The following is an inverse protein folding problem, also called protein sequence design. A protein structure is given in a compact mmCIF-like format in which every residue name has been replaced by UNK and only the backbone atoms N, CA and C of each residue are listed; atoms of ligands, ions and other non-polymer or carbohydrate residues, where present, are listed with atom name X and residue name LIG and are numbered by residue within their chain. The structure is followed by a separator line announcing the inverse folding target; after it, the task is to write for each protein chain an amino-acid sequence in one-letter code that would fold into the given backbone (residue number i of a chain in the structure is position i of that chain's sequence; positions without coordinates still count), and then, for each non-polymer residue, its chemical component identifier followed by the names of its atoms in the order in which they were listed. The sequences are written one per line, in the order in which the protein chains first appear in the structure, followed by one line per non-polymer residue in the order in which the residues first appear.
data_IF_057703519525
#
_entry.id   IF_057703519525
#
_cell.length_a   1.000
_cell.length_b   1.000
_cell.length_c   1.000
_cell.angle_alpha   90.00
_cell.angle_beta   90.00
_cell.angle_gamma   90.00
#
_symmetry.space_group_name_H-M   'P 1'
#
loop_
_entity.id
_entity.type
_entity.pdbx_description
1 polymer ?
#
# COMPACT_ATOMS: atom_id res chain seq x y z
N UNK A 1 12.72 2.98 20.74
CA UNK A 1 13.70 3.99 20.49
C UNK A 1 14.68 3.96 21.38
N UNK A 2 14.73 3.69 22.87
CA UNK A 2 15.49 3.81 24.04
C UNK A 2 16.28 1.91 23.72
N UNK A 3 15.58 1.42 23.17
CA UNK A 3 15.54 0.07 22.97
C UNK A 3 16.18 -0.30 21.65
N UNK A 4 16.52 0.80 20.80
CA UNK A 4 17.01 0.07 18.97
C UNK A 4 15.80 0.26 18.20
N UNK A 5 14.35 0.52 19.13
CA UNK A 5 12.99 0.00 17.99
C UNK A 5 13.13 1.21 16.58
N UNK A 6 12.55 1.65 15.85
CA UNK A 6 12.70 3.24 15.00
C UNK A 6 10.98 3.72 15.61
N UNK A 7 10.47 2.90 16.35
CA UNK A 7 8.99 3.83 16.79
C UNK A 7 7.68 3.49 15.99
N UNK A 8 8.23 3.21 14.73
CA UNK A 8 6.80 2.84 13.71
C UNK A 8 7.61 2.13 12.61
N UNK A 9 6.40 1.51 12.42
CA UNK A 9 5.35 1.11 12.43
C UNK A 9 4.82 0.42 13.92
N UNK A 10 3.38 1.29 14.53
CA UNK A 10 3.24 0.46 15.81
C UNK A 10 2.20 -0.80 15.75
N UNK A 11 1.55 -1.01 14.89
CA UNK A 11 1.06 -1.61 14.36
C UNK A 11 1.15 -3.33 14.74
N UNK A 12 2.34 -3.84 14.06
CA UNK A 12 2.69 -5.10 13.82
C UNK A 12 2.47 -6.32 14.84
N UNK A 13 2.26 -5.75 16.27
CA UNK A 13 1.83 -6.56 17.90
C UNK A 13 0.58 -7.08 17.05
N UNK A 14 -0.32 -6.03 16.45
CA UNK A 14 -1.17 -5.99 16.59
C UNK A 14 -2.03 -7.07 15.42
N UNK A 15 -1.08 -6.60 14.04
CA UNK A 15 -1.48 -7.44 12.97
C UNK A 15 -1.17 -8.75 13.58
N UNK A 16 0.05 -9.46 14.40
CA UNK A 16 -0.03 -11.07 14.99
C UNK A 16 -0.76 -11.21 15.53
N UNK A 17 -1.73 -10.53 16.78
CA UNK A 17 -3.00 -10.64 17.90
C UNK A 17 -4.01 -11.18 16.69
N UNK A 18 -4.59 -10.05 15.62
CA UNK A 18 -5.18 -10.72 14.62
C UNK A 18 -5.18 -11.77 14.26
N UNK A 19 -4.04 -12.19 13.60
CA UNK A 19 -4.03 -13.14 12.94
C UNK A 19 -4.38 -14.48 13.64
N UNK A 20 -3.39 -14.46 14.86
CA UNK A 20 -3.64 -15.48 15.89
C UNK A 20 -5.39 -15.70 16.47
N UNK A 21 -6.11 -14.51 16.54
CA UNK A 21 -7.65 -14.26 17.19
C UNK A 21 -8.28 -15.02 15.93
N UNK A 22 -7.86 -14.97 14.79
CA UNK A 22 -8.70 -15.54 14.20
C UNK A 22 -8.16 -17.19 13.27
N UNK A 23 -6.89 -17.33 14.35
CA UNK A 23 -6.39 -18.65 13.75
C UNK A 23 -5.79 -18.81 12.19
N UNK A 24 -5.80 -17.74 12.03
CA UNK A 24 -5.04 -18.00 10.42
C UNK A 24 -3.71 -18.51 10.39
N UNK A 25 -3.10 -19.16 9.60
CA UNK A 25 -2.11 -20.12 9.55
C UNK A 25 -1.13 -18.95 9.53
N UNK A 26 -0.17 -19.29 9.60
CA UNK A 26 1.68 -18.24 9.16
C UNK A 26 2.45 -19.17 8.49
N UNK A 27 3.27 -19.08 7.93
CA UNK A 27 3.61 -17.24 7.46
C UNK A 27 2.57 -17.09 7.04
N UNK A 28 1.95 -15.83 7.68
CA UNK A 28 1.00 -14.44 6.66
C UNK A 28 1.57 -12.91 6.64
N UNK A 29 0.93 -12.23 5.83
CA UNK A 29 1.21 -10.98 5.39
C UNK A 29 0.13 -10.07 5.44
N UNK A 30 0.27 -9.24 6.34
CA UNK A 30 -1.16 -7.78 6.37
C UNK A 30 -0.13 -6.87 5.92
N UNK A 31 -0.81 -6.52 4.77
CA UNK A 31 -0.93 -4.78 3.79
C UNK A 31 -1.54 -4.23 4.78
N UNK A 32 -1.68 -2.77 5.61
CA UNK A 32 -2.21 -1.92 5.76
C UNK A 32 -2.15 -0.38 4.83
N UNK A 33 -2.71 -0.09 4.29
CA UNK A 33 -3.65 0.84 3.33
C UNK A 33 -4.39 2.25 3.86
N UNK A 34 -2.83 2.66 5.00
CA UNK A 34 -3.45 3.93 5.50
C UNK A 34 -3.20 5.42 4.85
N UNK A 35 -2.79 6.38 4.94
CA UNK A 35 -1.80 7.68 4.80
C UNK A 35 -0.84 6.97 4.15
N UNK A 36 0.04 6.15 4.71
CA UNK A 36 1.21 5.52 4.03
C UNK A 36 0.95 4.01 4.30
N UNK A 37 1.57 3.25 3.33
CA UNK A 37 1.35 1.97 2.99
C UNK A 37 2.40 1.47 3.92
N UNK A 38 2.06 0.34 4.65
CA UNK A 38 3.08 -0.55 5.14
C UNK A 38 2.61 -2.32 5.55
N UNK A 39 3.96 -3.06 5.60
CA UNK A 39 3.28 -4.46 5.28
C UNK A 39 3.84 -5.42 6.70
N UNK A 40 3.36 -6.14 7.70
CA UNK A 40 3.84 -6.72 8.79
C UNK A 40 3.65 -8.11 8.03
N UNK A 41 4.89 -8.86 8.17
CA UNK A 41 5.44 -10.69 7.79
C UNK A 41 4.93 -11.23 8.98
N UNK A 42 4.43 -12.42 9.23
CA UNK A 42 4.31 -12.80 10.44
C UNK A 42 5.05 -14.19 10.01
N UNK A 43 6.27 -14.65 10.35
CA UNK A 43 6.47 -15.94 9.93
C UNK A 43 6.46 -17.24 10.47
N UNK A 44 6.40 -16.66 12.44
CA UNK A 44 5.44 -18.06 13.67
C UNK A 44 5.06 -17.21 14.66
N UNK A 45 3.97 -18.00 15.18
CA UNK A 45 3.05 -17.20 16.81
C UNK A 45 4.05 -17.37 17.47
N UNK A 46 5.05 -18.49 17.61
CA UNK A 46 5.90 -19.03 19.07
C UNK A 46 7.07 -18.90 18.25
N UNK A 47 8.71 -19.13 18.57
CA UNK A 47 8.40 -17.80 19.06
C UNK A 47 8.30 -16.52 18.24
N UNK A 48 7.96 -15.29 18.70
CA UNK A 48 7.02 -14.25 17.72
C UNK A 48 8.23 -13.65 16.64
N UNK A 49 8.20 -14.16 15.67
CA UNK A 49 8.85 -13.89 14.39
C UNK A 49 7.93 -12.90 13.42
N UNK A 50 8.05 -11.88 13.60
CA UNK A 50 7.73 -10.65 12.52
C UNK A 50 8.66 -9.51 11.91
N UNK A 51 8.35 -9.56 10.64
CA UNK A 51 9.09 -7.91 9.79
C UNK A 51 8.20 -6.80 9.62
N UNK A 52 8.66 -5.85 10.07
CA UNK A 52 7.58 -5.02 9.46
C UNK A 52 7.93 -4.11 8.80
N UNK A 53 7.73 -3.06 7.96
CA UNK A 53 8.36 -1.76 7.39
C UNK A 53 7.37 -1.08 5.90
N UNK A 54 7.59 0.17 5.98
CA UNK A 54 6.90 1.39 5.27
C UNK A 54 6.91 0.44 3.94
N UNK A 55 6.29 0.58 2.76
CA UNK A 55 6.25 0.23 1.31
C UNK A 55 6.25 1.78 0.35
N UNK A 56 5.93 2.53 0.53
CA UNK A 56 5.37 3.35 -0.17
C UNK A 56 4.28 4.07 0.13
N UNK A 57 3.38 5.47 -0.83
CA UNK A 57 2.08 6.24 -0.11
C UNK A 57 1.02 4.54 -0.20
N UNK A 58 0.57 5.01 0.85
CA UNK A 58 -1.42 4.72 0.63
C UNK A 58 -2.15 5.44 0.14
N UNK A 59 -3.41 5.72 0.77
CA UNK A 59 -3.92 6.61 0.48
C UNK A 59 -3.39 8.61 0.20
N UNK A 60 -2.36 8.88 0.97
CA UNK A 60 -2.15 10.47 1.27
C UNK A 60 -2.35 11.11 -0.34
N UNK A 61 -1.77 10.11 -1.47
CA UNK A 61 -1.55 10.94 -2.72
C UNK A 61 -3.00 11.28 -3.25
N UNK A 62 -3.92 10.28 -3.21
CA UNK A 62 -4.81 10.46 -3.71
C UNK A 62 -6.16 11.37 -2.78
N UNK A 63 -5.92 11.27 -1.46
CA UNK A 63 -7.16 12.06 -1.00
C UNK A 63 -6.18 13.30 -0.93
N UNK A 64 -5.19 13.68 -0.66
CA UNK A 64 -4.69 15.02 -1.46
C UNK A 64 -5.22 15.72 -2.88
N UNK A 65 -5.48 15.02 -3.64
CA UNK A 65 -5.45 15.25 -5.29
C UNK A 65 -7.13 15.72 -5.10
N UNK A 66 -8.03 14.53 -4.19
CA UNK A 66 -9.47 14.68 -4.11
C UNK A 66 -9.04 16.39 -3.33
N UNK A 67 -9.33 16.25 -2.49
CA UNK A 67 -9.07 17.46 -1.52
C UNK A 67 -8.84 18.38 -2.20
N UNK A 68 -7.88 18.82 -3.30
CA UNK A 68 -7.35 20.12 -3.54
C UNK A 68 -8.42 20.27 -4.94
N UNK A 69 -9.07 19.38 -5.67
CA UNK A 69 -9.53 19.67 -6.47
C UNK A 69 -11.00 19.25 -6.65
N UNK A 70 -11.60 18.87 -5.92
CA UNK A 70 -12.74 18.96 -5.50
C UNK A 70 -13.20 19.41 -4.02
N UNK A 71 -14.67 19.57 -2.90
CA UNK A 71 -14.93 19.01 -1.96
C UNK A 71 -15.36 17.74 -1.56
N UNK A 72 -14.58 16.84 -1.87
CA UNK A 72 -14.78 15.96 -1.29
C UNK A 72 -13.17 15.74 -0.17
N UNK A 73 -13.11 14.58 0.86
CA UNK A 73 -12.13 14.45 1.51
C UNK A 73 -11.64 13.22 0.56
N UNK A 74 -11.29 12.46 0.12
CA UNK A 74 -11.39 11.32 -0.40
C UNK A 74 -11.99 10.59 -1.68
N UNK A 75 -11.16 9.69 -2.49
CA UNK A 75 -12.13 8.76 -3.29
C UNK A 75 -12.94 7.65 -3.08
N UNK A 76 -14.53 7.98 -2.83
CA UNK A 76 -15.29 6.89 -2.23
C UNK A 76 -15.38 5.81 -2.92
N UNK A 77 -14.53 4.76 -2.11
CA UNK A 77 -14.40 2.96 -3.00
C UNK A 77 -13.65 3.34 -4.43
N UNK A 78 -12.97 4.38 -4.64
CA UNK A 78 -12.29 4.29 -6.07
C UNK A 78 -12.74 4.93 -6.89
N UNK A 79 -14.06 5.77 -7.18
CA UNK A 79 -15.00 5.39 -8.40
C UNK A 79 -14.70 7.05 -9.13
N UNK A 80 -13.91 7.66 -8.30
CA UNK A 80 -12.99 9.00 -9.73
C UNK A 80 -12.33 8.29 -10.28
N UNK A 81 -11.02 7.27 -9.47
CA UNK A 81 -10.02 6.36 -9.85
C UNK A 81 -10.79 5.91 -11.83
N UNK A 82 -12.24 4.95 -11.40
CA UNK A 82 -12.52 3.85 -12.07
C UNK A 82 -12.89 4.42 -13.33
N UNK A 83 -13.54 5.55 -13.29
CA UNK A 83 -13.59 6.45 -14.61
C UNK A 83 -12.99 7.43 -15.13
N UNK A 84 -12.00 7.91 -14.74
CA UNK A 84 -10.75 8.62 -15.08
C UNK A 84 -9.63 7.59 -15.92
N UNK A 85 -8.76 8.13 -16.58
CA UNK A 85 -7.82 7.45 -17.65
C UNK A 85 -6.15 7.74 -16.95
N UNK A 86 -5.46 6.79 -16.65
CA UNK A 86 -4.25 7.23 -16.52
C UNK A 86 -3.17 7.76 -17.37
N UNK A 87 -2.97 8.82 -17.02
CA UNK A 87 -1.88 9.45 -17.87
C UNK A 87 -0.63 8.22 -18.03
N UNK A 88 -0.12 7.55 -18.56
CA UNK A 88 1.28 6.76 -18.51
C UNK A 88 2.28 7.92 -18.61
N UNK A 89 2.36 8.85 -19.57
CA UNK A 89 3.64 9.93 -19.61
C UNK A 89 4.01 10.19 -17.70
N UNK A 90 3.14 10.59 -17.79
CA UNK A 90 2.85 11.31 -15.91
C UNK A 90 3.70 10.31 -14.83
N UNK A 91 2.78 8.89 -14.92
CA UNK A 91 3.28 7.92 -14.37
C UNK A 91 4.47 7.45 -14.29
N UNK A 92 5.11 7.33 -16.03
CA UNK A 92 6.45 6.42 -15.67
C UNK A 92 7.35 7.71 -15.12
N UNK A 93 6.91 9.21 -15.63
CA UNK A 93 7.96 10.14 -15.22
C UNK A 93 8.07 10.32 -13.28
N UNK A 94 6.84 10.17 -12.37
CA UNK A 94 6.60 9.95 -11.17
C UNK A 94 7.27 8.81 -10.99
N UNK A 95 7.25 7.66 -11.87
CA UNK A 95 7.78 6.43 -10.78
C UNK A 95 9.79 6.42 -11.36
N UNK A 96 9.74 7.01 -12.03
CA UNK A 96 11.44 7.40 -12.12
C UNK A 96 12.14 8.13 -10.99
N UNK A 97 11.08 9.36 -10.52
CA UNK A 97 11.40 10.47 -9.42
C UNK A 97 11.20 9.55 -8.17
N UNK A 98 10.82 8.77 -7.97
CA UNK A 98 10.20 7.60 -6.99
C UNK A 98 11.28 7.30 -6.83
N UNK A 99 11.78 6.03 -7.74
CA UNK A 99 12.51 5.23 -7.28
C UNK A 99 13.85 5.82 -7.19
N UNK A 100 14.70 7.09 -7.60
CA UNK A 100 15.39 7.92 -7.07
C UNK A 100 15.71 7.93 -6.15
N UNK A 101 14.36 9.05 -5.32
CA UNK A 101 14.56 8.86 -4.11
C UNK A 101 14.52 7.67 -2.87
N UNK A 102 13.62 6.87 -2.85
CA UNK A 102 14.02 5.86 -1.87
C UNK A 102 15.12 4.96 -2.15
N UNK A 103 16.33 4.69 -3.54
CA UNK A 103 17.31 4.11 -3.25
C UNK A 103 18.67 5.08 -2.22
N UNK A 104 18.04 5.85 -1.33
CA UNK A 104 18.80 7.41 -0.05
C UNK A 104 18.22 7.38 1.31
N UNK A 105 17.01 6.68 0.91
CA UNK A 105 16.36 6.35 2.82
C UNK A 105 16.22 4.80 3.20
N UNK A 106 16.20 4.20 4.30
CA UNK A 106 16.39 3.63 4.80
C UNK A 106 14.98 3.65 6.20
N UNK A 107 14.32 4.96 5.97
CA UNK A 107 13.89 5.03 7.09
C UNK A 107 12.49 5.03 7.00
N UNK A 108 11.51 5.01 8.01
CA UNK A 108 9.98 5.33 7.97
C UNK A 108 9.52 7.00 6.81
N UNK A 109 8.43 6.40 6.64
CA UNK A 109 8.11 7.31 5.19
C UNK A 109 6.96 8.29 6.04
N UNK A 110 7.05 9.24 5.72
CA UNK A 110 5.46 10.57 5.93
C UNK A 110 4.98 10.79 4.76
N UNK A 111 3.87 11.18 5.21
CA UNK A 111 3.01 12.05 4.14
C UNK A 111 3.18 13.21 3.49
N UNK A 112 4.14 14.04 4.07
CA UNK A 112 4.87 14.77 3.31
C UNK A 112 6.06 14.52 2.54
N UNK A 113 6.76 13.25 2.63
CA UNK A 113 7.76 12.60 1.81
C UNK A 113 7.03 12.56 0.10
N UNK A 114 5.60 12.81 -0.13
CA UNK A 114 5.01 12.68 -1.37
C UNK A 114 4.10 13.90 -1.38
N UNK A 115 4.28 14.30 -2.88
CA UNK A 115 3.95 15.58 -3.55
C UNK A 115 2.51 14.63 -4.87
N UNK A 116 1.74 15.41 -5.06
CA UNK A 116 1.05 15.61 -6.16
C UNK A 116 1.13 16.49 -6.96
N UNK A 117 1.79 16.86 -6.97
CA UNK A 117 2.22 17.71 -8.08
C UNK A 117 2.55 17.80 -9.85
N UNK A 118 3.21 16.89 -9.66
CA UNK A 118 3.49 15.61 -10.82
C UNK A 118 1.69 15.67 -11.82
N UNK A 119 0.70 15.31 -11.21
CA UNK A 119 -0.50 15.74 -11.62
C UNK A 119 -1.30 16.56 -12.21
N UNK A 120 -0.86 17.58 -11.97
CA UNK A 120 -0.86 19.01 -11.91
C UNK A 120 -1.85 19.32 -13.78
N UNK A 121 -2.70 19.88 -13.97
CA UNK A 121 -3.59 19.91 -15.17
C UNK A 121 -4.36 18.51 -15.86
N UNK A 122 -4.40 17.43 -14.95
CA UNK A 122 -5.20 16.55 -15.01
C UNK A 122 -6.26 17.16 -14.64
N UNK A 123 -7.96 16.15 -15.12
CA UNK A 123 -8.57 16.62 -14.92
C UNK A 123 -8.66 15.59 -13.24
N UNK A 124 -9.83 16.11 -12.39
CA UNK A 124 -10.19 15.25 -11.25
C UNK A 124 -9.95 13.42 -11.00
N UNK A 125 -10.86 13.00 -12.09
CA UNK A 125 -11.01 12.09 -12.52
C UNK A 125 -9.52 11.22 -13.20
N UNK A 126 -8.91 12.00 -13.97
CA UNK A 126 -7.82 11.65 -14.64
C UNK A 126 -6.34 11.91 -13.74
N UNK A 127 -6.39 12.66 -12.91
CA UNK A 127 -5.63 12.49 -11.70
C UNK A 127 -5.73 11.35 -10.82
N UNK A 128 -6.89 11.76 -10.03
CA UNK A 128 -6.95 10.21 -8.98
C UNK A 128 -7.03 8.72 -9.89
N UNK A 129 -7.14 8.47 -11.34
CA UNK A 129 -6.98 7.27 -11.96
C UNK A 129 -5.35 7.20 -11.94
N UNK A 130 -4.63 8.31 -12.29
CA UNK A 130 -2.84 7.97 -12.32
C UNK A 130 -2.25 8.53 -10.89
N UNK A 131 -2.55 8.60 -9.69
CA UNK A 131 -2.22 8.47 -8.55
C UNK A 131 -2.58 7.37 -8.35
N UNK A 132 -3.81 6.69 -7.99
CA UNK A 132 -4.35 5.39 -7.90
C UNK A 132 -3.44 4.12 -8.73
N UNK A 133 -3.19 4.69 -9.82
CA UNK A 133 -2.13 3.63 -10.77
C UNK A 133 -0.55 3.63 -10.26
N UNK A 134 0.15 4.89 -10.14
CA UNK A 134 0.88 5.27 -9.43
C UNK A 134 1.12 4.24 -7.90
N UNK A 135 0.75 3.97 -6.85
CA UNK A 135 0.39 4.24 -5.65
C UNK A 135 0.06 2.08 -5.36
N UNK A 136 -0.62 2.12 -6.83
CA UNK A 136 -0.58 0.76 -6.70
C UNK A 136 0.36 -0.30 -7.92
N UNK A 137 1.05 0.49 -8.18
CA UNK A 137 2.17 -0.17 -8.82
C UNK A 137 3.61 -0.09 -7.81
N UNK A 138 3.54 0.90 -6.64
CA UNK A 138 4.52 0.85 -5.80
C UNK A 138 4.30 -0.41 -4.37
N UNK A 139 3.21 -0.14 -4.36
CA UNK A 139 2.85 -1.53 -3.60
C UNK A 139 2.62 -2.48 -4.04
N UNK A 140 2.40 -3.20 -5.41
CA UNK A 140 2.37 -4.01 -6.21
C UNK A 140 4.01 -4.79 -6.10
N UNK A 141 5.09 -3.78 -6.28
CA UNK A 141 6.27 -4.29 -6.84
C UNK A 141 6.98 -4.18 -5.33
N UNK A 142 6.28 -3.59 -4.27
CA UNK A 142 6.78 -3.99 -3.19
C UNK A 142 6.49 -5.50 -2.60
N UNK A 143 5.40 -5.78 -2.77
CA UNK A 143 4.60 -6.99 -2.36
C UNK A 143 5.41 -8.26 -3.17
N UNK A 144 5.54 -7.66 -4.85
CA UNK A 144 6.41 -8.74 -5.55
C UNK A 144 7.55 -9.14 -4.69
N UNK A 145 8.44 -8.22 -4.83
CA UNK A 145 9.87 -8.11 -4.54
C UNK A 145 9.98 -8.79 -2.99
N UNK A 146 8.87 -8.28 -2.08
CA UNK A 146 8.98 -9.58 -0.57
C UNK A 146 8.84 -10.86 -0.85
N UNK A 147 7.62 -11.07 -1.16
CA UNK A 147 6.95 -12.58 -1.31
C UNK A 147 7.51 -13.72 -2.58
N UNK A 148 8.30 -12.58 -3.39
CA UNK A 148 9.15 -13.55 -4.72
C UNK A 148 9.99 -14.73 -4.28
N UNK A 149 10.62 -14.98 -2.48
CA UNK A 149 11.14 -15.90 -2.29
C UNK A 149 10.52 -16.85 -1.20
N UNK A 150 9.02 -16.80 -1.43
CA UNK A 150 8.71 -17.62 -0.31
C UNK A 150 7.98 -18.92 -1.66
N UNK A 151 8.46 -20.19 -0.83
CA UNK A 151 8.15 -21.10 -1.73
C UNK A 151 6.93 -21.86 -1.48
N UNK A 152 6.21 -21.33 -1.36
CA UNK A 152 4.39 -21.65 -0.74
C UNK A 152 4.08 -21.54 -2.51
N UNK A 153 3.16 -22.45 -2.75
CA UNK A 153 2.54 -22.21 -4.22
C UNK A 153 1.23 -21.02 -4.13
N UNK A 154 1.11 -21.07 -3.02
CA UNK A 154 -0.73 -19.39 -2.45
C UNK A 154 0.11 -18.82 -1.33
N UNK A 155 -0.36 -17.58 -1.17
CA UNK A 155 0.30 -17.00 -0.20
C UNK A 155 -1.07 -15.94 -0.36
N UNK A 156 -1.09 -15.58 1.04
CA UNK A 156 -2.47 -14.75 1.41
C UNK A 156 -1.92 -13.52 1.79
N UNK A 157 -2.20 -12.19 1.34
CA UNK A 157 -2.39 -10.93 2.04
C UNK A 157 -3.38 -10.54 2.50
N UNK A 158 -3.28 -10.39 3.75
CA UNK A 158 -4.73 -9.92 4.57
C UNK A 158 -4.56 -8.04 4.13
N UNK A 159 -5.70 -7.64 3.80
CA UNK A 159 -5.69 -6.22 3.32
C UNK A 159 -6.22 -5.53 4.85
N UNK A 160 -5.68 -4.48 5.29
CA UNK A 160 -6.52 -3.26 6.11
C UNK A 160 -6.01 -1.82 5.92
N UNK A 161 -6.47 -0.80 6.96
CA UNK A 161 -6.49 0.86 6.51
C UNK A 161 -7.40 1.15 5.68
N UNK A 162 -7.81 1.95 5.58
CA UNK A 162 -8.90 2.75 4.83
C UNK A 162 -9.25 2.37 3.18
N UNK A 163 -7.84 1.92 3.14
CA UNK A 163 -7.25 1.52 1.19
C UNK A 163 -7.95 0.47 0.70
N UNK A 164 -7.98 -0.81 2.04
CA UNK A 164 -9.05 -1.91 2.04
C UNK A 164 -10.56 -1.86 1.08
N UNK A 165 -11.13 -0.64 1.33
CA UNK A 165 -12.59 0.26 0.66
C UNK A 165 -12.21 0.46 -0.96
N UNK A 166 -11.16 1.04 -1.56
CA UNK A 166 -10.83 1.26 -2.31
C UNK A 166 -10.60 0.18 -3.38
N UNK A 167 -11.67 -0.40 -4.26
CA UNK A 167 -11.42 -1.41 -5.19
C UNK A 167 -10.20 -1.05 -6.24
N UNK A 168 -10.51 -0.26 -6.94
CA UNK A 168 -9.89 0.15 -8.08
C UNK A 168 -8.23 0.49 -7.37
N UNK A 169 -8.08 0.60 -6.70
CA UNK A 169 -6.54 0.29 -5.48
C UNK A 169 -6.12 -0.73 -5.80
N UNK A 170 -7.02 -1.49 -5.31
CA UNK A 170 -6.61 -3.18 -4.45
C UNK A 170 -6.83 -4.21 -5.94
N UNK A 171 -7.58 -3.41 -7.07
CA UNK A 171 -7.06 -4.35 -8.38
C UNK A 171 -5.93 -3.86 -9.33
N UNK A 172 -5.90 -2.57 -9.14
CA UNK A 172 -4.11 -2.12 -9.49
C UNK A 172 -2.85 -2.97 -8.69
N UNK A 173 -3.33 -2.93 -7.76
CA UNK A 173 -2.24 -3.49 -6.84
C UNK A 173 -2.37 -5.11 -7.30
N UNK A 174 -3.35 -6.06 -7.18
CA UNK A 174 -3.23 -7.19 -7.61
C UNK A 174 -2.63 -7.47 -9.14
N UNK A 175 -2.86 -6.52 -10.44
CA UNK A 175 -2.55 -6.76 -11.40
C UNK A 175 -0.71 -6.34 -11.45
N UNK A 176 -0.22 -6.22 -10.14
CA UNK A 176 1.13 -5.98 -10.25
C UNK A 176 1.63 -6.32 -9.14
N UNK A 177 1.66 -7.87 -8.43
CA UNK A 177 1.94 -8.89 -7.50
C UNK A 177 1.82 -9.99 -8.31
N UNK A 178 2.60 -11.20 -7.71
CA UNK A 178 2.63 -12.55 -8.10
C UNK A 178 0.87 -12.76 -8.33
N UNK A 179 0.61 -13.86 -9.01
CA UNK A 179 -0.61 -13.84 -9.78
C UNK A 179 -1.11 -15.05 -8.84
N UNK A 180 -0.32 -16.36 -7.80
CA UNK A 180 -0.49 -16.76 -6.89
C UNK A 180 -0.88 -15.91 -5.35
N UNK A 181 -0.79 -14.40 -5.45
CA UNK A 181 -0.82 -13.99 -4.18
C UNK A 181 -3.10 -13.51 -4.22
N UNK A 182 -3.39 -13.53 -3.09
CA UNK A 182 -4.71 -13.46 -2.94
C UNK A 182 -4.69 -12.10 -1.95
N UNK A 183 -4.93 -11.01 -2.06
CA UNK A 183 -5.68 -9.79 -1.38
C UNK A 183 -7.00 -10.06 -0.95
N UNK A 184 -6.90 -9.89 0.56
CA UNK A 184 -8.12 -10.34 1.04
C UNK A 184 -8.19 -9.31 2.01
N UNK A 185 -9.73 -8.47 2.11
CA UNK A 185 -9.82 -7.15 3.05
C UNK A 185 -9.82 -8.17 4.58
N UNK A 186 -9.69 -7.51 5.66
CA UNK A 186 -9.71 -8.18 6.95
C UNK A 186 -10.94 -8.22 7.53
N UNK A 187 -12.24 -7.74 6.77
CA UNK A 187 -13.54 -7.54 7.29
C UNK A 187 -13.63 -8.80 6.91
N UNK A 188 -13.72 -9.46 6.21
CA UNK A 188 -14.01 -11.35 6.00
C UNK A 188 -13.63 -11.98 6.95
N UNK A 189 -13.10 -11.46 8.07
CA UNK A 189 -12.88 -12.14 9.33
C UNK A 189 -13.19 -11.73 11.01
#
# INVERSE_FOLDING_TARGET
IKNGGEGAPLTPIFHQLILKQNKIDVPSCVLNIGGISNVTIVGNYYPFDFTSRDIGPGNCLIDSWVRKNSNQKFDKDGKLALIGKTNEIILEQAQELYSNRTNQKTLSLDVNDFDVSFARGLSLEDGAATLTDFTGRIIGAALFTLLSDTREKFFRVLVCGGGRKNKTLLNKIKNRTLKNIVLQPIDDY
#
